data_IF_427285349282
#
_entry.id   IF_427285349282
#
_cell.length_a   1.000
_cell.length_b   1.000
_cell.length_c   1.000
_cell.angle_alpha   90.00
_cell.angle_beta   90.00
_cell.angle_gamma   90.00
#
_symmetry.space_group_name_H-M   'P 1'
#
loop_
_entity.id
_entity.type
_entity.pdbx_description
1 polymer ?
#
# COMPACT_ATOMS: atom_id res chain seq x y z
N UNK A 1 4.48 -8.05 -12.06
CA UNK A 1 4.45 -8.52 -10.90
C UNK A 1 3.15 -9.00 -10.45
N UNK A 2 3.68 -9.56 -9.19
CA UNK A 2 2.59 -10.69 -8.61
C UNK A 2 2.51 -10.16 -6.68
N UNK A 3 1.43 -10.34 -6.67
CA UNK A 3 0.93 -9.89 -5.17
C UNK A 3 0.16 -11.24 -4.73
N UNK A 4 0.79 -11.44 -3.35
CA UNK A 4 -0.38 -12.56 -2.89
C UNK A 4 -0.60 -12.13 -1.78
N UNK A 5 -2.08 -12.08 -1.31
CA UNK A 5 -2.14 -11.67 0.25
C UNK A 5 -2.77 -12.43 0.83
N UNK A 6 -2.46 -13.27 2.00
CA UNK A 6 -2.73 -14.09 3.01
C UNK A 6 -4.23 -13.63 4.04
N UNK A 7 -4.95 -13.80 4.37
CA UNK A 7 -5.42 -13.16 5.39
C UNK A 7 -7.19 -14.13 5.61
N UNK A 8 -7.62 -13.62 6.87
CA UNK A 8 -8.65 -14.36 7.14
C UNK A 8 -10.57 -14.10 6.66
N UNK A 9 -10.17 -12.80 6.51
CA UNK A 9 -11.09 -12.10 6.29
C UNK A 9 -11.17 -11.43 3.99
N UNK A 10 -11.28 -12.46 3.38
CA UNK A 10 -10.83 -12.04 1.97
C UNK A 10 -11.88 -11.26 1.59
N UNK A 11 -13.37 -11.23 1.98
CA UNK A 11 -14.12 -10.10 1.28
C UNK A 11 -13.80 -9.05 1.62
N UNK A 12 -12.79 -8.19 2.68
CA UNK A 12 -12.60 -6.95 2.79
C UNK A 12 -12.06 -6.68 1.60
N UNK A 13 -11.37 -7.57 1.05
CA UNK A 13 -10.19 -6.96 -0.48
C UNK A 13 -11.02 -7.15 -1.63
N UNK A 14 -12.16 -7.63 -1.57
CA UNK A 14 -12.94 -7.88 -3.07
C UNK A 14 -13.11 -6.34 -3.83
N UNK A 15 -13.95 -5.60 -2.92
CA UNK A 15 -13.92 -4.29 -3.41
C UNK A 15 -12.95 -3.09 -4.08
N UNK A 16 -12.11 -2.75 -3.09
CA UNK A 16 -10.49 -2.19 -3.41
C UNK A 16 -9.79 -2.64 -4.48
N UNK A 17 -9.59 -3.93 -4.36
CA UNK A 17 -8.67 -4.75 -5.61
C UNK A 17 -9.51 -4.99 -6.80
N UNK A 18 -10.50 -4.75 -7.33
CA UNK A 18 -12.00 -5.04 -8.31
C UNK A 18 -11.78 -4.05 -8.91
N UNK A 19 -11.98 -2.69 -8.48
CA UNK A 19 -12.55 -1.28 -8.73
C UNK A 19 -11.13 -0.55 -9.52
N UNK A 20 -11.46 0.41 -10.31
CA UNK A 20 -10.55 1.94 -10.92
C UNK A 20 -9.12 1.10 -11.75
N UNK A 21 -8.33 2.22 -11.15
CA UNK A 21 -6.65 1.56 -11.25
C UNK A 21 -5.53 0.10 -11.04
N UNK A 22 -6.82 -0.43 -10.30
CA UNK A 22 -6.35 -1.63 -9.82
C UNK A 22 -6.60 -2.68 -10.68
N UNK A 23 -7.98 -2.75 -11.43
CA UNK A 23 -8.63 -3.74 -11.54
C UNK A 23 -7.83 -3.40 -13.49
N UNK A 24 -7.81 -2.04 -14.06
CA UNK A 24 -6.88 -1.76 -15.28
C UNK A 24 -5.70 -2.65 -15.10
N UNK A 25 -5.32 -2.18 -14.22
CA UNK A 25 -3.86 -3.11 -14.30
C UNK A 25 -3.47 -4.59 -14.16
N UNK A 26 -4.90 -5.16 -13.46
CA UNK A 26 -5.00 -6.72 -13.57
C UNK A 26 -5.20 -6.78 -15.19
N UNK A 27 -6.17 -6.26 -15.46
CA UNK A 27 -6.62 -6.65 -16.41
C UNK A 27 -5.83 -6.22 -18.19
N UNK A 28 -4.99 -5.51 -17.82
CA UNK A 28 -3.66 -5.36 -18.38
C UNK A 28 -2.48 -6.63 -18.39
N UNK A 29 -2.74 -6.73 -17.48
CA UNK A 29 -1.89 -8.07 -17.08
C UNK A 29 -0.51 -7.36 -16.52
N UNK A 30 -0.35 -6.02 -15.97
CA UNK A 30 0.76 -5.44 -15.49
C UNK A 30 0.90 -6.16 -14.00
N UNK A 31 0.08 -6.53 -13.44
CA UNK A 31 0.29 -7.18 -11.85
C UNK A 31 -0.78 -8.42 -12.20
N UNK A 32 -0.75 -9.39 -11.04
CA UNK A 32 -1.32 -10.62 -10.73
C UNK A 32 -1.57 -10.05 -9.09
N UNK A 33 -2.62 -10.12 -8.62
CA UNK A 33 -3.30 -9.78 -7.37
C UNK A 33 -3.80 -11.35 -6.78
N UNK A 34 -3.69 -12.00 -5.91
CA UNK A 34 -4.24 -12.83 -5.28
C UNK A 34 -4.43 -13.00 -3.85
N UNK A 35 -5.92 -13.33 -3.47
CA UNK A 35 -5.95 -13.60 -2.62
C UNK A 35 -6.23 -14.57 -1.56
N UNK A 36 -5.68 -15.18 -0.63
CA UNK A 36 -5.65 -16.95 -0.43
C UNK A 36 -6.50 -16.49 1.30
N UNK A 37 -7.27 -17.01 1.33
CA UNK A 37 -8.28 -17.27 2.89
C UNK A 37 -6.77 -18.28 3.63
N UNK A 38 -6.60 -17.54 4.68
CA UNK A 38 -5.73 -18.59 5.80
C UNK A 38 -6.47 -19.50 6.04
N UNK A 39 -8.04 -20.14 6.25
CA UNK A 39 -8.54 -20.87 6.58
C UNK A 39 -8.60 -21.71 5.51
N UNK A 40 -7.87 -21.81 4.43
CA UNK A 40 -7.92 -23.04 3.91
C UNK A 40 -6.35 -23.72 3.70
N UNK A 41 -5.94 -23.05 4.46
CA UNK A 41 -4.29 -23.89 4.77
C UNK A 41 -4.82 -24.78 6.32
N UNK A 42 -5.56 -24.23 6.96
CA UNK A 42 -6.04 -25.13 8.36
C UNK A 42 -6.36 -26.57 8.11
N UNK A 43 -5.74 -27.15 8.89
CA UNK A 43 -5.71 -28.91 9.03
C UNK A 43 -7.04 -29.02 9.83
N UNK A 44 -7.28 -27.94 10.73
CA UNK A 44 -8.41 -28.55 11.65
C UNK A 44 -9.68 -28.89 11.11
N UNK A 45 -10.70 -29.14 11.64
CA UNK A 45 -11.87 -29.88 10.75
C UNK A 45 -12.78 -28.90 10.69
N UNK A 46 -12.51 -27.49 11.81
CA UNK A 46 -13.62 -26.49 11.77
C UNK A 46 -12.65 -25.12 11.21
N UNK A 47 -11.47 -25.14 10.45
CA UNK A 47 -11.01 -24.50 9.56
C UNK A 47 -10.13 -23.76 10.72
N UNK A 48 -10.05 -23.56 12.07
CA UNK A 48 -9.68 -23.02 12.71
C UNK A 48 -7.89 -22.33 12.40
N UNK A 49 -7.78 -21.17 12.72
CA UNK A 49 -6.33 -20.35 12.24
C UNK A 49 -6.19 -19.54 13.82
N UNK A 50 -6.41 -19.74 14.94
CA UNK A 50 -6.57 -19.04 16.09
C UNK A 50 -6.56 -19.51 17.27
N UNK A 51 -5.93 -19.42 18.62
CA UNK A 51 -5.92 -20.15 19.39
C UNK A 51 -5.28 -19.00 20.57
N UNK A 52 -5.50 -19.42 21.90
CA UNK A 52 -5.26 -18.68 22.94
C UNK A 52 -3.97 -18.35 22.70
N UNK A 53 -3.06 -17.28 23.66
CA UNK A 53 -2.13 -17.16 24.08
C UNK A 53 -1.20 -18.10 24.73
N UNK A 54 -0.31 -18.35 25.00
CA UNK A 54 0.37 -18.99 26.08
C UNK A 54 0.72 -17.41 26.98
N UNK A 55 0.54 -17.40 28.69
CA UNK A 55 0.20 -16.68 29.47
C UNK A 55 -0.68 -16.22 30.17
N UNK A 56 -1.99 -16.53 29.25
CA UNK A 56 -3.51 -16.38 30.01
C UNK A 56 -3.90 -15.23 29.64
N UNK A 57 -3.31 -14.64 28.43
CA UNK A 57 -3.70 -13.38 28.05
C UNK A 57 -4.93 -13.23 27.27
N UNK A 58 -6.02 -12.14 27.58
CA UNK A 58 -7.14 -12.53 26.71
C UNK A 58 -7.25 -12.01 25.12
N UNK A 59 -7.93 -12.71 24.71
CA UNK A 59 -8.25 -12.48 23.05
C UNK A 59 -7.51 -13.64 22.58
N UNK A 60 -7.57 -13.91 21.20
CA UNK A 60 -7.33 -14.80 20.46
C UNK A 60 -5.42 -14.26 19.34
N UNK A 61 -4.74 -15.21 19.14
CA UNK A 61 -3.42 -15.26 17.90
C UNK A 61 -3.55 -16.04 17.09
N UNK A 62 -3.25 -15.47 15.89
CA UNK A 62 -3.07 -16.35 14.86
C UNK A 62 -2.15 -17.50 14.84
N UNK A 63 -2.61 -18.65 14.45
CA UNK A 63 -1.50 -19.89 14.66
C UNK A 63 -0.92 -19.91 13.49
N UNK A 64 0.42 -20.18 14.15
CA UNK A 64 1.72 -20.74 13.50
C UNK A 64 1.73 -21.40 12.29
N UNK A 65 1.12 -22.87 12.51
CA UNK A 65 0.61 -23.77 11.15
C UNK A 65 -0.18 -23.41 9.88
N UNK A 66 -0.74 -23.23 10.07
CA UNK A 66 -1.82 -22.47 9.00
C UNK A 66 -1.00 -21.18 8.22
N UNK A 67 -0.18 -20.65 8.61
CA UNK A 67 0.73 -19.63 8.39
C UNK A 67 1.97 -19.96 7.27
N UNK A 68 2.69 -21.14 8.67
CA UNK A 68 3.64 -21.55 7.63
C UNK A 68 3.51 -22.64 6.29
N UNK A 69 1.98 -23.09 6.32
CA UNK A 69 2.02 -23.77 5.23
C UNK A 69 1.39 -23.09 4.30
N UNK A 70 1.09 -21.80 4.31
CA UNK A 70 0.59 -20.75 3.55
C UNK A 70 1.94 -20.28 2.53
N UNK A 71 2.64 -19.93 3.61
CA UNK A 71 3.83 -18.81 2.98
C UNK A 71 5.32 -20.02 2.20
N UNK A 72 4.86 -21.38 2.93
CA UNK A 72 5.53 -22.46 2.63
C UNK A 72 5.39 -22.78 1.15
N UNK A 73 4.05 -22.89 0.88
CA UNK A 73 3.51 -23.49 -0.29
C UNK A 73 3.35 -22.39 -1.64
N UNK A 74 3.81 -21.00 -1.39
CA UNK A 74 3.63 -19.95 -2.44
C UNK A 74 4.99 -19.79 -2.46
N UNK A 75 6.37 -20.37 -1.74
CA UNK A 75 7.62 -20.20 -1.82
C UNK A 75 7.95 -21.56 -2.63
N UNK A 76 7.50 -22.36 -2.23
CA UNK A 76 7.36 -23.92 -3.66
C UNK A 76 7.11 -23.21 -4.63
N UNK A 77 6.49 -22.70 -5.06
CA UNK A 77 5.51 -22.25 -6.56
C UNK A 77 6.71 -21.27 -7.61
N UNK A 78 7.33 -20.18 -6.53
CA UNK A 78 7.86 -18.91 -6.95
C UNK A 78 8.92 -18.37 -5.53
N UNK A 79 9.90 -17.55 -6.27
CA UNK A 79 10.19 -16.96 -5.22
C UNK A 79 9.82 -15.24 -5.36
N UNK A 80 9.69 -15.27 -3.95
CA UNK A 80 9.25 -13.62 -3.51
C UNK A 80 10.34 -13.04 -3.05
N UNK A 81 10.32 -11.78 -3.52
CA UNK A 81 11.32 -10.77 -2.96
C UNK A 81 10.89 -10.12 -0.93
N UNK A 82 9.70 -10.08 -1.50
CA UNK A 82 9.59 -9.60 0.36
C UNK A 82 7.97 -10.48 0.79
N UNK A 83 8.45 -11.07 2.44
CA UNK A 83 6.85 -11.45 2.71
C UNK A 83 7.42 -9.88 4.06
N UNK A 84 5.93 -9.32 3.51
CA UNK A 84 5.25 -8.29 4.29
C UNK A 84 4.11 -8.40 5.60
N UNK A 85 4.28 -8.38 6.80
CA UNK A 85 3.32 -8.42 8.17
C UNK A 85 2.57 -7.10 8.10
N UNK A 86 1.86 -7.11 8.13
CA UNK A 86 0.69 -5.61 8.12
C UNK A 86 0.43 -5.71 9.76
N UNK A 87 1.37 -4.64 10.40
CA UNK A 87 0.89 -4.65 12.01
C UNK A 87 1.43 -3.13 12.71
N UNK A 88 1.00 -2.85 13.82
CA UNK A 88 0.81 -1.49 14.28
C UNK A 88 2.30 -0.97 14.56
N UNK A 89 3.00 -1.71 14.83
CA UNK A 89 4.19 -1.90 15.27
C UNK A 89 5.51 -1.75 14.22
N UNK A 90 5.01 -2.04 12.88
CA UNK A 90 6.06 -2.32 12.37
C UNK A 90 6.94 -0.76 11.24
N UNK A 91 7.67 -0.84 10.56
CA UNK A 91 7.93 0.06 9.28
C UNK A 91 6.91 1.21 8.93
N UNK A 92 7.27 2.56 9.36
CA UNK A 92 5.64 3.54 7.89
C UNK A 92 6.45 3.60 7.06
N UNK A 93 4.53 3.06 6.33
CA UNK A 93 4.68 2.72 4.76
C UNK A 93 4.60 4.51 4.56
N UNK A 94 5.44 4.95 3.57
CA UNK A 94 6.09 6.33 2.90
C UNK A 94 6.18 6.13 1.48
N UNK A 95 6.08 6.84 0.77
CA UNK A 95 6.06 6.85 -0.89
C UNK A 95 7.60 6.29 -1.19
N UNK A 96 8.96 6.82 -0.53
CA UNK A 96 10.27 5.99 -0.68
C UNK A 96 9.84 4.30 -0.41
N UNK A 97 9.12 3.76 0.13
CA UNK A 97 9.01 1.99 0.36
C UNK A 97 8.04 1.92 -0.70
N UNK A 98 6.84 2.20 -1.25
CA UNK A 98 6.02 2.17 -1.97
C UNK A 98 6.87 2.14 -3.43
N UNK A 99 7.75 2.91 -3.75
CA UNK A 99 8.80 3.12 -5.16
C UNK A 99 9.52 1.99 -5.09
N UNK A 100 10.22 1.53 -4.02
CA UNK A 100 11.19 -0.01 -3.94
C UNK A 100 10.08 -1.28 -4.19
N UNK A 101 8.94 -0.96 -3.37
CA UNK A 101 8.05 -2.09 -3.53
C UNK A 101 7.53 -2.39 -5.00
N UNK A 102 7.40 -1.07 -6.10
CA UNK A 102 6.89 -1.33 -7.24
C UNK A 102 7.62 -2.07 -8.11
N UNK A 103 8.70 -2.10 -7.94
CA UNK A 103 9.87 -2.61 -8.48
C UNK A 103 10.28 -4.04 -8.58
N UNK A 104 9.88 -4.75 -7.57
CA UNK A 104 9.71 -6.22 -6.80
C UNK A 104 9.20 -6.64 -8.04
N UNK A 105 9.60 -8.04 -7.97
CA UNK A 105 9.18 -9.25 -8.94
C UNK A 105 7.55 -10.04 -8.41
N UNK A 106 7.48 -10.03 -6.95
CA UNK A 106 6.76 -10.94 -6.14
C UNK A 106 6.90 -10.47 -5.17
N UNK A 107 5.63 -10.43 -4.25
CA UNK A 107 5.45 -9.86 -3.05
C UNK A 107 4.58 -11.06 -2.36
N UNK A 108 4.47 -11.28 -0.96
CA UNK A 108 3.37 -11.89 -0.03
C UNK A 108 3.32 -10.79 1.05
N UNK A 109 1.63 -10.33 1.04
CA UNK A 109 1.42 -9.27 2.52
C UNK A 109 0.26 -10.07 3.13
N UNK A 110 0.82 -10.41 4.52
CA UNK A 110 0.51 -11.17 5.65
C UNK A 110 -0.58 -10.27 6.34
N UNK A 111 -1.84 -10.23 6.19
CA UNK A 111 -2.97 -9.24 6.99
C UNK A 111 -2.94 -9.92 8.55
N UNK A 112 -2.22 -9.11 9.13
CA UNK A 112 -2.59 -9.37 10.70
C UNK A 112 -3.91 -9.21 11.67
N UNK A 113 -4.45 -10.23 12.20
CA UNK A 113 -5.95 -9.61 12.52
C UNK A 113 -5.81 -10.66 14.44
N UNK A 114 -6.80 -10.23 14.92
CA UNK A 114 -6.94 -10.82 16.30
C UNK A 114 -5.56 -9.91 17.34
N UNK A 115 -5.75 -10.50 17.92
CA UNK A 115 -4.22 -9.62 19.44
C UNK A 115 -3.32 -9.49 18.33
N UNK A 116 -2.87 -10.12 17.54
CA UNK A 116 -1.54 -10.62 16.69
C UNK A 116 -1.26 -11.73 15.90
N UNK A 117 -0.03 -12.24 15.82
CA UNK A 117 0.20 -13.50 15.17
C UNK A 117 1.08 -14.26 16.00
N UNK A 118 1.40 -15.14 16.32
CA UNK A 118 2.06 -16.16 16.87
C UNK A 118 3.86 -15.50 16.25
N UNK A 119 4.71 -15.44 17.17
CA UNK A 119 5.94 -14.04 16.89
C UNK A 119 7.07 -15.52 16.36
N UNK A 120 6.82 -16.36 16.17
CA UNK A 120 7.86 -16.78 15.31
C UNK A 120 7.81 -16.84 13.94
N UNK A 121 6.19 -16.79 13.48
CA UNK A 121 6.14 -15.95 12.24
C UNK A 121 7.12 -14.77 11.74
N UNK A 122 6.86 -14.03 12.67
CA UNK A 122 7.70 -12.73 12.76
C UNK A 122 9.50 -12.99 12.30
N UNK A 123 9.87 -14.11 13.08
CA UNK A 123 11.20 -14.64 13.03
C UNK A 123 11.77 -15.59 12.25
N UNK A 124 10.31 -16.09 11.69
CA UNK A 124 11.24 -16.85 10.23
C UNK A 124 10.63 -16.47 9.05
N UNK A 125 9.50 -16.06 8.68
CA UNK A 125 8.94 -16.01 7.97
C UNK A 125 9.05 -14.54 7.27
N UNK A 126 8.38 -13.40 7.91
CA UNK A 126 8.81 -11.87 8.05
C UNK A 126 9.92 -11.40 7.17
N UNK A 127 9.99 -10.66 6.47
CA UNK A 127 11.40 -10.23 6.01
C UNK A 127 11.07 -8.24 6.24
N UNK A 128 10.24 -8.53 6.48
CA UNK A 128 9.80 -6.70 6.61
C UNK A 128 8.18 -6.39 7.48
N UNK A 129 8.09 -5.50 7.88
CA UNK A 129 6.85 -5.64 9.15
C UNK A 129 6.63 -4.16 8.74
N UNK A 130 5.27 -3.48 8.74
CA UNK A 130 5.07 -2.26 8.07
C UNK A 130 3.62 -2.08 8.64
N UNK A 131 3.48 -0.52 9.35
CA UNK A 131 2.45 0.15 9.56
C UNK A 131 2.16 1.32 8.53
N UNK A 132 0.35 1.56 8.82
CA UNK A 132 -0.14 2.59 7.53
C UNK A 132 -0.02 4.16 8.62
N UNK A 133 -0.02 3.65 9.59
CA UNK A 133 0.32 5.51 10.75
C UNK A 133 0.48 4.49 12.00
N UNK A 134 0.23 5.02 12.89
CA UNK A 134 0.23 5.32 14.51
C UNK A 134 -1.21 4.99 15.12
N UNK A 135 -1.66 4.03 14.65
CA UNK A 135 -3.01 3.36 15.16
C UNK A 135 -3.58 2.44 14.77
N UNK A 136 -4.04 1.47 15.57
CA UNK A 136 -5.20 0.02 15.43
C UNK A 136 -5.79 0.16 14.19
N UNK A 137 -5.84 -1.04 14.21
CA UNK A 137 -7.04 -1.32 12.84
C UNK A 137 -7.69 -2.72 13.89
N UNK A 138 -8.54 -3.40 13.07
CA UNK A 138 -9.12 -4.77 13.44
C UNK A 138 -8.55 -5.43 12.78
N UNK A 139 -7.65 -5.13 11.82
CA UNK A 139 -7.40 -6.29 10.59
C UNK A 139 -6.27 -5.46 9.88
N UNK A 140 -5.32 -6.46 8.79
CA UNK A 140 -4.14 -5.81 8.20
C UNK A 140 -4.84 -5.55 6.86
N UNK A 141 -5.84 -6.04 6.65
CA UNK A 141 -6.87 -6.11 4.71
C UNK A 141 -6.67 -4.85 4.22
N UNK A 142 -6.97 -4.06 5.39
CA UNK A 142 -7.29 -2.27 4.35
C UNK A 142 -5.41 -1.59 4.31
N UNK A 143 -4.90 -1.84 5.65
CA UNK A 143 -3.52 -1.94 5.53
C UNK A 143 -2.17 -1.93 3.93
N UNK A 144 -3.58 -3.62 3.60
CA UNK A 144 -2.73 -4.55 2.21
C UNK A 144 -3.07 -4.07 1.47
N UNK A 145 -4.43 -3.01 1.23
CA UNK A 145 -5.31 -2.60 -0.15
C UNK A 145 -4.81 -1.46 -0.05
N UNK A 146 -4.03 -0.60 0.72
CA UNK A 146 -3.51 0.78 0.79
C UNK A 146 -2.12 0.76 0.15
N UNK A 147 -1.58 -0.25 0.00
CA UNK A 147 -0.10 -0.80 -0.24
C UNK A 147 -0.59 -1.33 -1.49
N UNK A 148 -1.17 -1.88 -2.02
CA UNK A 148 -1.44 -2.27 -2.84
C UNK A 148 -1.70 -1.31 -3.72
N UNK A 149 -2.32 -0.48 -3.74
CA UNK A 149 -3.01 1.14 -4.35
C UNK A 149 -1.67 1.40 -4.53
N UNK A 150 -0.88 2.18 -3.74
CA UNK A 150 0.49 2.80 -3.83
C UNK A 150 1.44 2.48 -4.50
N UNK A 151 1.14 1.10 -4.54
CA UNK A 151 2.17 -0.04 -5.34
C UNK A 151 2.21 0.10 -6.57
N UNK A 152 0.96 -0.60 -7.13
CA UNK A 152 0.64 -1.09 -8.29
C UNK A 152 0.10 0.07 -9.17
N UNK A 153 0.31 1.71 -8.97
CA UNK A 153 -0.10 2.75 -9.31
C UNK A 153 1.25 3.54 -9.70
N UNK A 154 2.55 2.85 -9.26
CA UNK A 154 3.67 3.43 -10.05
C UNK A 154 4.22 2.63 -10.87
N UNK A 155 3.64 1.12 -11.12
CA UNK A 155 3.80 0.17 -12.04
C UNK A 155 3.79 0.84 -13.73
N UNK A 156 4.60 0.93 -14.36
CA UNK A 156 4.56 1.31 -15.88
C UNK A 156 3.16 1.34 -16.72
N UNK A 157 2.72 1.80 -17.22
CA UNK A 157 1.38 1.61 -17.88
C UNK A 157 0.05 1.17 -17.17
N UNK A 158 0.42 1.42 -15.89
CA UNK A 158 -0.94 1.04 -14.46
C UNK A 158 -2.08 2.32 -14.86
N UNK A 159 -1.19 3.52 -14.73
CA UNK A 159 -1.73 4.59 -14.55
C UNK A 159 -2.07 5.06 -16.16
N UNK A 160 -2.74 6.11 -17.01
CA UNK A 160 -2.89 6.23 -17.91
C UNK A 160 -2.00 7.57 -18.50
N UNK A 161 -1.19 8.49 -17.90
CA UNK A 161 -0.28 9.56 -17.80
C UNK A 161 0.67 8.92 -16.82
N UNK A 162 2.45 8.86 -17.13
CA UNK A 162 3.23 8.15 -16.53
C UNK A 162 3.99 9.31 -16.05
N UNK A 163 3.76 10.73 -16.46
CA UNK A 163 4.04 12.01 -16.13
C UNK A 163 3.17 12.71 -14.76
N UNK A 164 1.87 12.13 -14.87
CA UNK A 164 1.22 12.50 -13.45
C UNK A 164 1.59 11.56 -12.53
N UNK A 165 2.60 10.66 -11.88
CA UNK A 165 2.51 10.22 -11.12
C UNK A 165 4.14 10.32 -10.22
N UNK A 166 4.94 11.37 -11.69
CA UNK A 166 5.90 11.81 -11.30
C UNK A 166 5.93 12.99 -10.49
N UNK A 167 4.69 13.39 -10.63
CA UNK A 167 4.52 15.59 -10.10
C UNK A 167 3.28 15.42 -9.16
N UNK A 168 3.30 13.81 -8.32
CA UNK A 168 2.77 14.21 -7.19
C UNK A 168 3.26 14.33 -5.98
N UNK A 169 2.98 14.42 -5.10
CA UNK A 169 3.43 14.42 -3.43
C UNK A 169 4.38 13.80 -3.11
N UNK A 170 5.28 14.10 -2.84
CA UNK A 170 6.69 12.99 -1.71
C UNK A 170 7.88 12.46 -2.87
N UNK A 171 7.39 13.05 -4.43
CA UNK A 171 8.31 11.86 -5.27
C UNK A 171 9.54 12.81 -5.31
N UNK A 172 9.73 13.94 -4.94
CA UNK A 172 10.79 14.37 -4.61
C UNK A 172 10.93 15.37 -3.24
N UNK A 173 10.49 14.68 -2.29
CA UNK A 173 10.50 15.42 -1.14
C UNK A 173 9.68 16.29 -1.04
N UNK A 174 8.82 16.95 -1.65
CA UNK A 174 7.93 17.84 -2.24
C UNK A 174 6.27 17.84 -2.24
N UNK A 175 4.94 18.76 -1.57
CA UNK A 175 3.64 18.52 -1.88
C UNK A 175 3.83 18.86 -3.35
N UNK A 176 2.88 18.72 -4.07
CA UNK A 176 2.23 18.86 -5.09
C UNK A 176 1.70 19.99 -5.34
N UNK A 177 2.12 21.21 -6.25
CA UNK A 177 1.60 22.33 -6.35
C UNK A 177 -0.45 22.16 -6.66
N UNK A 178 -0.97 23.36 -5.99
CA UNK A 178 -2.06 23.77 -6.20
C UNK A 178 -2.68 23.35 -7.49
N UNK A 179 -3.77 22.92 -7.96
CA UNK A 179 -3.92 22.59 -9.25
C UNK A 179 -5.55 23.30 -9.44
N UNK A 180 -5.63 23.77 -10.62
CA UNK A 180 -6.65 24.24 -11.41
C UNK A 180 -7.83 23.93 -12.56
N UNK A 181 -8.71 23.88 -12.23
CA UNK A 181 -9.51 23.49 -13.44
C UNK A 181 -10.74 24.55 -13.87
N UNK A 182 -11.21 24.54 -15.14
CA UNK A 182 -12.18 25.35 -15.40
C UNK A 182 -13.51 24.99 -14.57
N UNK A 183 -14.34 26.91 -14.22
CA UNK A 183 -13.93 27.79 -15.56
C UNK A 183 -12.69 28.70 -14.67
N UNK A 184 -12.03 29.57 -15.55
CA UNK A 184 -10.99 30.53 -14.82
C UNK A 184 -11.45 31.07 -14.02
N UNK A 185 -12.23 31.94 -13.92
CA UNK A 185 -13.17 33.21 -12.77
C UNK A 185 -14.67 31.75 -12.14
N UNK A 186 -14.44 31.46 -11.03
CA UNK A 186 -16.21 31.27 -10.28
C UNK A 186 -15.97 32.03 -9.13
N UNK A 187 -17.23 32.47 -9.04
CA UNK A 187 -17.63 33.64 -7.90
C UNK A 187 -16.60 34.36 -7.27
N UNK A 188 -16.00 34.99 -8.24
CA UNK A 188 -14.80 35.98 -8.31
C UNK A 188 -13.71 35.06 -8.05
N UNK A 189 -13.71 34.19 -7.87
CA UNK A 189 -12.00 33.47 -7.28
C UNK A 189 -11.26 32.97 -8.75
N UNK A 190 -9.95 33.62 -9.02
CA UNK A 190 -9.55 33.52 -9.75
C UNK A 190 -8.39 32.19 -10.19
N UNK A 191 -8.10 31.74 -11.09
CA UNK A 191 -7.03 30.67 -11.33
C UNK A 191 -6.30 32.06 -11.58
N UNK A 192 -4.63 31.66 -11.42
CA UNK A 192 -3.45 32.43 -11.21
C UNK A 192 -3.08 33.05 -12.85
N UNK A 193 -2.60 34.01 -13.29
CA UNK A 193 -2.82 34.28 -14.60
C UNK A 193 -1.18 33.88 -15.23
N UNK A 194 -0.28 33.24 -14.89
CA UNK A 194 0.78 32.42 -15.25
C UNK A 194 0.06 31.24 -15.46
N UNK A 195 -0.76 30.66 -15.38
CA UNK A 195 -1.31 29.25 -15.40
C UNK A 195 -1.56 29.31 -16.79
N UNK A 196 -2.63 31.03 -17.26
CA UNK A 196 -3.32 31.24 -18.48
C UNK A 196 -2.57 31.60 -19.41
N UNK A 197 -0.93 32.04 -19.40
CA UNK A 197 -0.45 32.31 -20.26
C UNK A 197 0.48 31.42 -21.22
N UNK A 198 0.31 30.16 -21.21
CA UNK A 198 0.82 29.50 -22.52
C UNK A 198 2.19 29.26 -22.23
N UNK A 199 3.04 29.92 -21.34
CA UNK A 199 4.56 29.34 -21.24
C UNK A 199 5.13 28.73 -20.48
N UNK A 200 5.03 27.51 -20.94
CA UNK A 200 5.42 26.36 -19.99
C UNK A 200 6.03 27.00 -18.92
N UNK A 201 7.99 27.40 -19.37
CA UNK A 201 9.10 27.91 -18.59
C UNK A 201 8.22 28.58 -17.14
N UNK A 202 7.44 29.50 -17.13
CA UNK A 202 7.04 30.29 -16.57
C UNK A 202 6.17 29.51 -15.50
N UNK A 203 5.09 28.51 -16.06
CA UNK A 203 4.15 27.87 -15.31
C UNK A 203 5.11 26.80 -14.35
N UNK A 204 6.45 26.21 -15.36
CA UNK A 204 7.12 25.56 -13.89
C UNK A 204 7.69 25.69 -12.99
N UNK A 205 8.47 27.03 -13.48
CA UNK A 205 8.73 28.08 -12.11
C UNK A 205 7.73 28.05 -11.06
N UNK A 206 6.89 28.79 -11.25
CA UNK A 206 5.55 29.01 -10.67
C UNK A 206 5.14 27.76 -9.83
N UNK A 207 5.28 26.32 -10.39
CA UNK A 207 4.43 24.96 -9.56
C UNK A 207 5.35 25.19 -9.00
N UNK A 208 6.92 24.77 -9.33
CA UNK A 208 8.35 24.95 -8.37
C UNK A 208 8.08 25.45 -7.20
N UNK A 209 7.64 26.79 -7.55
CA UNK A 209 7.68 27.63 -6.27
C UNK A 209 6.57 27.57 -5.32
N UNK A 210 5.60 27.25 -5.97
CA UNK A 210 4.20 27.09 -4.87
C UNK A 210 4.09 25.37 -4.64
N UNK A 211 4.93 24.65 -5.01
CA UNK A 211 5.29 23.29 -4.13
C UNK A 211 6.42 23.63 -2.86
N UNK A 212 7.51 24.35 -2.86
CA UNK A 212 8.53 24.41 -2.08
C UNK A 212 8.03 25.49 -1.02
N UNK A 213 7.04 26.33 -1.28
CA UNK A 213 5.82 27.23 -0.32
C UNK A 213 4.60 26.02 0.55
N UNK A 214 4.30 25.41 -0.05
CA UNK A 214 3.65 24.63 0.50
C UNK A 214 3.83 22.98 1.67
N UNK A 215 4.90 22.66 0.83
CA UNK A 215 5.83 21.82 1.84
C UNK A 215 6.70 22.85 3.04
N UNK A 216 7.03 23.92 3.05
CA UNK A 216 7.30 24.80 3.97
C UNK A 216 6.48 24.74 5.19
N UNK A 217 5.32 24.91 4.52
CA UNK A 217 3.88 25.32 5.75
C UNK A 217 3.13 24.07 6.12
N UNK A 218 3.46 23.16 5.31
CA UNK A 218 2.47 22.03 5.63
C UNK A 218 3.33 20.77 6.01
N UNK A 219 4.52 20.54 5.59
CA UNK A 219 5.51 19.35 5.72
C UNK A 219 6.90 20.00 5.52
N UNK A 220 6.90 20.76 7.08
CA UNK A 220 8.49 20.94 6.89
C UNK A 220 9.65 20.09 6.90
N UNK A 221 9.38 19.09 7.48
CA UNK A 221 10.03 17.69 7.85
C UNK A 221 10.50 16.95 6.70
N UNK A 222 9.79 17.23 5.61
CA UNK A 222 10.54 16.94 4.30
C UNK A 222 11.32 17.49 3.42
N UNK A 223 11.75 18.58 3.96
CA UNK A 223 12.82 19.52 3.83
C UNK A 223 14.19 19.67 4.47
N UNK A 224 14.00 18.75 5.63
CA UNK A 224 15.24 18.62 6.53
C UNK A 224 16.32 17.32 6.09
#
# INVERSE_FOLDING_TARGET
>A
MRIDIITVLPELLQSPLNYSILKRAQDKKLVEIVVHNLRDYSLDKHRRVDDYPFGGEAGMVMQIEPVDRAITQLKSERNYDEVIFTTPDGERFDQPMANRLSMAGNLIILCGHYKGIDYRIREHFVTKEVTIGDYVLTGGELAAAIMCDAIVRLIPGAIGDEQSALSDSFQDNLLAPPVYTRPAEYKGWRVPDVLLSGHQRKIDEWKHEQSLERTRCLRPDLLE
#
